data_IF_867951839809
#
_entry.id   IF_867951839809
#
_cell.length_a   1.000
_cell.length_b   1.000
_cell.length_c   1.000
_cell.angle_alpha   90.00
_cell.angle_beta   90.00
_cell.angle_gamma   90.00
#
_symmetry.space_group_name_H-M   'P 1'
#
loop_
_entity.id
_entity.type
_entity.pdbx_description
1 polymer ?
#
# COMPACT_ATOMS: atom_id res chain seq x y z
N UNK A 1 1.14 10.42 -16.34
CA UNK A 1 0.97 10.56 -15.17
C UNK A 1 0.60 12.19 -15.14
N UNK A 2 -0.29 11.85 -14.48
CA UNK A 2 -2.16 13.14 -14.41
C UNK A 2 -1.18 14.49 -13.25
N UNK A 3 0.00 14.60 -13.85
CA UNK A 3 0.41 15.87 -12.53
C UNK A 3 1.34 15.75 -11.38
N UNK A 4 2.09 16.68 -10.63
CA UNK A 4 2.31 16.06 -9.54
C UNK A 4 1.61 16.20 -8.62
N UNK A 5 0.35 16.24 -8.04
CA UNK A 5 -0.64 16.72 -7.31
C UNK A 5 -1.14 15.37 -7.50
N UNK A 6 -1.16 14.46 -8.39
CA UNK A 6 -1.31 12.79 -8.14
C UNK A 6 -1.08 12.14 -7.73
N UNK A 7 0.55 12.11 -8.20
CA UNK A 7 1.72 11.95 -8.01
C UNK A 7 1.83 11.97 -6.33
N UNK A 8 1.43 12.69 -5.67
CA UNK A 8 1.39 12.92 -4.31
C UNK A 8 0.22 12.49 -3.71
N UNK A 9 -0.48 12.51 -3.91
CA UNK A 9 -2.26 11.69 -3.41
C UNK A 9 -1.57 10.05 -3.42
N UNK A 10 -1.08 9.49 -4.92
CA UNK A 10 -0.68 7.92 -4.94
C UNK A 10 0.66 7.51 -4.05
N UNK A 11 1.48 8.11 -3.52
CA UNK A 11 2.28 8.48 -2.26
C UNK A 11 1.63 8.33 -1.02
N UNK A 12 1.11 9.03 -1.01
CA UNK A 12 -0.19 9.12 0.51
C UNK A 12 -0.89 7.88 0.46
N UNK A 13 -1.54 7.60 -0.40
CA UNK A 13 -2.13 6.35 -0.10
C UNK A 13 -1.69 5.05 0.13
N UNK A 14 -0.45 4.83 -1.00
CA UNK A 14 0.64 3.75 -0.74
C UNK A 14 1.13 3.84 1.20
N UNK A 15 1.22 5.45 1.69
CA UNK A 15 1.83 5.30 2.86
C UNK A 15 1.11 4.94 3.86
N UNK A 16 -0.36 5.39 3.66
CA UNK A 16 -1.85 5.32 4.64
C UNK A 16 -1.95 3.73 4.43
N UNK A 17 -2.01 3.11 3.34
CA UNK A 17 -2.24 1.36 3.29
C UNK A 17 -1.05 1.17 4.17
N UNK A 18 -0.28 0.66 3.89
CA UNK A 18 1.41 0.32 4.67
C UNK A 18 1.49 0.57 6.13
N UNK A 19 0.80 1.40 6.62
CA UNK A 19 0.31 2.08 7.73
C UNK A 19 -0.76 1.03 8.44
N UNK A 20 -1.09 0.56 8.07
CA UNK A 20 -1.84 -0.35 8.54
C UNK A 20 -1.59 -2.07 8.65
N UNK A 21 -0.19 -2.52 7.97
CA UNK A 21 0.84 -3.39 8.26
C UNK A 21 1.58 -3.33 9.47
N UNK A 22 1.29 -4.58 10.00
CA UNK A 22 2.68 -4.79 11.85
C UNK A 22 4.03 -4.66 11.06
N UNK A 23 4.14 -5.71 9.82
CA UNK A 23 5.34 -5.22 9.48
C UNK A 23 5.43 -5.57 7.88
N UNK A 24 6.58 -5.24 7.22
CA UNK A 24 7.09 -5.57 5.56
C UNK A 24 8.00 -6.69 5.39
N UNK A 25 7.30 -7.53 5.10
CA UNK A 25 8.71 -8.42 4.47
C UNK A 25 9.64 -8.10 2.89
N UNK A 26 8.73 -7.40 2.22
CA UNK A 26 9.25 -7.29 0.53
C UNK A 26 8.41 -6.22 0.27
N UNK A 27 9.54 -5.12 -0.49
CA UNK A 27 9.10 -4.17 -0.95
C UNK A 27 9.33 -4.29 -2.55
N UNK A 28 8.56 -4.85 -3.40
CA UNK A 28 9.06 -4.95 -4.71
C UNK A 28 8.57 -3.66 -5.89
N UNK A 29 9.47 -3.18 -6.51
CA UNK A 29 9.79 -2.33 -7.50
C UNK A 29 9.74 -2.71 -8.70
N UNK A 30 8.36 -2.69 -9.73
CA UNK A 30 8.15 -3.07 -10.87
C UNK A 30 8.69 -1.86 -11.57
N UNK A 31 9.59 -2.10 -12.63
CA UNK A 31 9.71 -1.88 -14.12
C UNK A 31 9.81 -2.30 -15.09
N UNK A 32 10.27 -1.76 -16.36
CA UNK A 32 9.80 -2.03 -18.04
C UNK A 32 11.38 -2.03 -17.91
N UNK A 33 12.37 -3.27 -18.66
CA UNK A 33 13.93 -3.13 -18.83
C UNK A 33 14.39 -1.78 -19.84
N UNK A 34 13.00 -1.28 -20.56
CA UNK A 34 13.74 -0.76 -22.03
C UNK A 34 13.37 0.99 -21.70
N UNK A 35 13.11 1.61 -20.28
CA UNK A 35 12.85 2.55 -20.24
C UNK A 35 14.34 3.62 -20.74
N UNK A 36 13.90 4.65 -21.38
CA UNK A 36 15.15 5.90 -22.40
C UNK A 36 15.52 6.32 -21.03
N UNK A 37 14.53 6.74 -20.46
CA UNK A 37 14.92 7.97 -19.27
C UNK A 37 14.06 7.19 -17.96
N UNK A 38 14.93 7.27 -16.84
CA UNK A 38 14.48 7.15 -15.47
C UNK A 38 13.53 8.42 -15.17
N UNK A 39 12.87 8.23 -14.90
CA UNK A 39 11.59 9.67 -14.81
C UNK A 39 12.10 10.34 -13.38
N UNK A 40 12.25 11.58 -13.09
CA UNK A 40 13.10 11.93 -11.78
C UNK A 40 11.68 11.85 -11.34
N UNK A 41 10.42 11.46 -11.07
CA UNK A 41 9.44 10.89 -10.12
C UNK A 41 9.71 10.03 -9.40
N UNK A 42 10.23 8.84 -10.46
CA UNK A 42 10.51 7.77 -9.77
C UNK A 42 11.35 7.92 -8.50
N UNK A 43 12.77 8.74 -8.60
CA UNK A 43 13.87 8.98 -7.34
C UNK A 43 13.31 10.09 -6.06
N UNK A 44 12.19 10.65 -6.66
CA UNK A 44 11.12 11.53 -5.69
C UNK A 44 10.01 10.32 -4.97
N UNK A 45 9.87 9.41 -5.85
CA UNK A 45 9.22 8.32 -4.55
C UNK A 45 10.01 7.65 -3.69
N UNK A 46 11.17 7.36 -4.52
CA UNK A 46 12.26 6.72 -3.43
C UNK A 46 12.55 7.48 -2.36
N UNK A 47 12.96 8.51 -2.51
CA UNK A 47 13.44 9.21 -1.19
C UNK A 47 12.23 9.29 -0.11
N UNK A 48 10.76 9.85 -1.07
CA UNK A 48 9.74 9.99 -0.09
C UNK A 48 9.65 8.28 0.85
N UNK A 49 9.34 7.35 0.02
CA UNK A 49 8.96 6.27 0.79
C UNK A 49 9.80 5.66 1.42
N UNK A 50 11.10 5.91 1.37
CA UNK A 50 12.46 5.67 2.52
C UNK A 50 12.47 6.49 3.34
N UNK A 51 11.94 7.91 2.97
CA UNK A 51 12.42 8.69 4.50
C UNK A 51 11.11 8.23 5.24
N UNK A 52 10.11 7.66 4.80
CA UNK A 52 8.68 7.70 5.34
C UNK A 52 8.57 6.44 6.65
N UNK A 53 9.82 5.48 5.94
CA UNK A 53 9.70 3.94 6.34
C UNK A 53 11.16 3.95 6.91
N UNK A 54 11.68 5.00 7.37
CA UNK A 54 13.40 4.96 7.44
C UNK A 54 14.26 4.28 7.00
N UNK A 55 15.87 4.32 6.95
CA UNK A 55 16.71 4.41 5.66
C UNK A 55 17.05 2.81 6.01
N UNK A 56 16.68 1.97 6.69
CA UNK A 56 16.78 0.69 6.97
C UNK A 56 15.95 0.07 6.29
N UNK A 57 14.93 0.19 6.02
CA UNK A 57 14.15 -0.34 4.50
C UNK A 57 14.33 -1.04 4.13
N UNK A 58 15.91 -0.17 2.94
CA UNK A 58 15.98 -0.23 2.16
C UNK A 58 16.71 -1.86 1.68
N UNK A 59 17.00 -2.73 2.79
CA UNK A 59 17.14 -3.83 1.99
C UNK A 59 15.99 -5.26 2.08
N UNK A 60 14.56 -4.51 2.38
CA UNK A 60 13.50 -5.09 1.61
C UNK A 60 13.25 -4.31 0.34
N UNK A 61 13.86 -3.84 -0.11
CA UNK A 61 14.03 -3.54 -1.20
C UNK A 61 14.45 -4.56 -2.60
N UNK A 62 13.31 -5.46 -3.52
CA UNK A 62 13.46 -6.08 -4.54
C UNK A 62 12.70 -5.32 -5.75
N UNK A 63 13.73 -5.35 -7.11
CA UNK A 63 13.68 -4.99 -8.21
C UNK A 63 13.02 -5.88 -9.08
N UNK A 64 11.99 -6.06 -10.04
CA UNK A 64 10.42 -6.67 -10.29
C UNK A 64 10.84 -6.10 -11.96
N UNK A 65 11.45 -6.57 -13.04
CA UNK A 65 11.53 -5.90 -14.26
C UNK A 65 10.62 -6.88 -15.40
N UNK A 66 9.60 -6.54 -15.90
CA UNK A 66 8.66 -7.01 -16.41
C UNK A 66 8.81 -6.76 -18.31
N UNK A 67 7.74 -7.76 -18.79
CA UNK A 67 8.19 -7.64 -20.38
C UNK A 67 9.80 -7.74 -21.02
N UNK A 68 10.28 -8.23 -20.00
CA UNK A 68 11.87 -8.63 -20.18
C UNK A 68 12.31 -9.60 -21.30
N UNK A 69 11.76 -9.73 -22.95
CA UNK A 69 11.74 -10.99 -23.62
C UNK A 69 12.69 -10.28 -24.23
N UNK A 70 12.11 -8.99 -24.94
CA UNK A 70 13.05 -7.54 -25.45
C UNK A 70 14.40 -7.58 -25.45
N UNK A 71 14.73 -7.82 -24.15
CA UNK A 71 16.23 -7.97 -23.39
C UNK A 71 16.47 -9.11 -23.03
N UNK A 72 16.49 -10.02 -23.64
CA UNK A 72 17.22 -11.49 -23.30
C UNK A 72 16.62 -11.97 -21.72
N UNK A 73 15.86 -11.52 -21.10
CA UNK A 73 15.15 -11.85 -19.88
C UNK A 73 16.30 -11.33 -18.51
N UNK A 74 16.78 -10.08 -19.50
CA UNK A 74 17.66 -9.03 -18.09
C UNK A 74 16.53 -7.58 -17.96
N UNK A 75 17.85 -6.77 -17.70
CA UNK A 75 16.77 -5.42 -16.69
C UNK A 75 16.86 -4.11 -17.93
N UNK A 76 17.70 -5.18 -18.92
CA UNK A 76 18.14 -4.08 -20.38
C UNK A 76 18.78 -2.53 -19.91
N UNK A 77 18.54 -1.92 -20.81
CA UNK A 77 19.08 -0.61 -20.66
C UNK A 77 18.34 0.33 -19.57
N UNK A 78 17.28 -0.16 -18.51
CA UNK A 78 16.18 0.45 -17.37
C UNK A 78 17.92 0.18 -16.46
N UNK A 79 18.76 -1.28 -16.41
CA UNK A 79 19.48 -1.39 -14.99
C UNK A 79 20.26 -0.62 -15.00
N UNK A 80 20.91 0.03 -15.62
CA UNK A 80 21.86 1.24 -15.59
C UNK A 80 21.55 2.05 -15.36
N UNK A 81 20.77 2.55 -16.04
CA UNK A 81 20.06 4.18 -15.25
C UNK A 81 19.84 3.71 -13.89
N UNK A 82 19.08 2.55 -13.74
CA UNK A 82 18.39 2.72 -12.50
C UNK A 82 19.75 2.55 -11.19
N UNK A 83 21.09 2.08 -11.72
CA UNK A 83 21.99 1.76 -10.66
C UNK A 83 22.60 3.11 -10.41
N UNK A 84 22.84 3.83 -11.58
CA UNK A 84 22.93 5.63 -11.78
C UNK A 84 21.72 6.43 -10.47
N UNK A 85 20.76 5.96 -10.89
CA UNK A 85 19.70 6.92 -10.24
C UNK A 85 19.97 6.35 -8.46
N UNK A 86 20.17 5.46 -8.04
CA UNK A 86 20.28 4.69 -6.70
C UNK A 86 21.28 5.10 -5.73
N UNK A 87 22.38 5.67 -6.48
CA UNK A 87 23.87 6.47 -6.27
C UNK A 87 23.07 7.80 -5.87
N UNK A 88 22.65 8.57 -6.54
CA UNK A 88 22.13 9.41 -6.64
C UNK A 88 21.14 9.80 -5.71
N UNK A 89 20.32 8.94 -4.86
CA UNK A 89 19.17 9.16 -4.02
C UNK A 89 20.25 9.54 -2.16
N UNK A 90 18.99 10.31 -1.63
CA UNK A 90 19.39 10.92 -0.47
C UNK A 90 19.79 9.34 0.57
N UNK A 91 18.98 8.60 0.30
CA UNK A 91 19.86 7.09 1.40
C UNK A 91 20.38 6.93 0.11
N UNK A 92 22.08 5.87 0.96
CA UNK A 92 22.96 5.26 0.32
C UNK A 92 22.54 4.17 0.25
N UNK A 93 23.20 3.34 -0.49
CA UNK A 93 23.40 2.05 -0.62
C UNK A 93 22.29 1.08 -0.45
N UNK A 94 21.73 1.44 -1.12
CA UNK A 94 20.12 0.80 -1.49
C UNK A 94 20.68 -0.47 -2.25
N UNK A 95 20.59 -1.66 -1.89
CA UNK A 95 21.10 -3.05 -2.48
C UNK A 95 20.64 -3.21 -4.05
N UNK A 96 21.30 -3.12 -4.96
CA UNK A 96 21.11 -3.54 -6.43
C UNK A 96 22.06 -4.89 -7.26
N UNK A 97 21.65 -6.10 -6.58
CA UNK A 97 22.31 -6.85 -7.12
C UNK A 97 21.33 -8.06 -7.83
N UNK A 98 22.46 -8.96 -8.57
CA UNK A 98 21.45 -10.72 -8.97
C UNK A 98 20.18 -10.76 -8.41
N UNK A 99 20.88 -11.33 -6.84
CA UNK A 99 19.79 -11.82 -5.74
C UNK A 99 18.66 -10.94 -5.38
N UNK A 100 18.88 -9.43 -5.79
CA UNK A 100 17.73 -8.67 -5.13
C UNK A 100 16.68 -8.55 -6.90
N UNK A 101 17.40 -8.91 -7.69
CA UNK A 101 16.85 -8.16 -9.13
C UNK A 101 16.38 -9.76 -9.38
N UNK A 102 15.11 -9.55 -10.06
CA UNK A 102 13.96 -10.70 -10.46
C UNK A 102 13.61 -9.63 -12.10
N UNK A 103 13.90 -10.87 -13.12
CA UNK A 103 13.51 -10.74 -14.94
C UNK A 103 12.21 -11.75 -15.29
N UNK A 104 11.12 -10.73 -15.54
CA UNK A 104 9.62 -11.67 -15.57
C UNK A 104 9.38 -10.99 -17.24
N UNK A 105 8.37 -12.20 -17.95
CA UNK A 105 7.69 -11.69 -19.03
C UNK A 105 6.27 -12.23 -19.10
N UNK A 106 5.36 -11.70 -19.46
CA UNK A 106 3.36 -11.91 -19.77
C UNK A 106 3.59 -12.72 -20.73
N UNK A 107 4.43 -13.02 -21.87
CA UNK A 107 4.06 -13.51 -23.03
C UNK A 107 3.17 -15.08 -23.10
N UNK A 108 3.43 -15.48 -21.84
CA UNK A 108 2.99 -17.14 -21.57
C UNK A 108 1.42 -16.72 -21.39
N UNK A 109 1.27 -15.69 -20.63
CA UNK A 109 -0.33 -15.35 -20.28
C UNK A 109 -1.44 -14.87 -21.36
N UNK A 110 -0.87 -14.18 -22.48
CA UNK A 110 -1.26 -13.80 -23.65
C UNK A 110 -1.07 -14.82 -24.61
N UNK A 111 -0.33 -16.48 -24.52
CA UNK A 111 -0.73 -17.10 -25.37
C UNK A 111 -1.62 -17.91 -24.76
N UNK A 112 -1.96 -18.20 -23.37
CA UNK A 112 -2.86 -18.91 -22.56
C UNK A 112 -4.60 -18.33 -23.30
N UNK A 113 -4.50 -16.49 -23.28
CA UNK A 113 -5.75 -16.31 -23.60
C UNK A 113 -5.88 -16.23 -24.91
N UNK A 114 -4.81 -15.91 -26.38
CA UNK A 114 -5.15 -16.45 -27.67
C UNK A 114 -5.68 -17.94 -28.16
N UNK A 115 -5.01 -18.74 -26.90
CA UNK A 115 -5.49 -20.50 -27.11
C UNK A 115 -7.24 -20.32 -27.12
N UNK A 116 -7.14 -19.41 -25.98
CA UNK A 116 -9.05 -19.83 -25.53
C UNK A 116 -9.78 -19.18 -26.96
N UNK A 117 -9.08 -18.19 -27.59
CA UNK A 117 -9.86 -16.98 -28.50
C UNK A 117 -9.72 -18.34 -29.43
N UNK A 118 -9.11 -19.11 -29.87
CA UNK A 118 -8.58 -20.43 -30.96
C UNK A 118 -8.34 -19.40 -32.00
N UNK A 119 -7.11 -19.09 -31.76
CA UNK A 119 -5.86 -18.09 -32.52
C UNK A 119 -4.80 -19.35 -32.31
N UNK A 120 -4.33 -19.45 -33.98
CA UNK A 120 -3.58 -20.89 -33.96
C UNK A 120 -2.08 -19.50 -34.18
N UNK A 121 -1.14 -20.73 -33.73
CA UNK A 121 0.49 -20.83 -33.97
C UNK A 121 1.33 -21.60 -34.57
N UNK A 122 2.06 -21.01 -35.14
CA UNK A 122 2.98 -21.47 -36.05
C UNK A 122 3.85 -22.47 -34.54
N UNK A 123 4.51 -23.31 -35.17
CA UNK A 123 5.71 -24.10 -34.34
C UNK A 123 6.78 -23.08 -33.60
N UNK A 124 7.13 -22.08 -34.69
CA UNK A 124 8.50 -20.77 -33.93
C UNK A 124 7.86 -20.74 -32.80
N UNK A 125 6.47 -19.51 -32.85
CA UNK A 125 5.61 -18.62 -31.95
C UNK A 125 5.61 -19.26 -30.89
N UNK A 126 5.04 -20.51 -30.80
CA UNK A 126 4.94 -21.48 -29.60
C UNK A 126 5.97 -21.99 -28.67
N UNK A 127 7.47 -22.13 -29.80
CA UNK A 127 8.80 -22.26 -28.73
C UNK A 127 8.98 -20.77 -27.92
N UNK A 128 8.73 -19.73 -28.79
CA UNK A 128 9.14 -18.74 -28.03
C UNK A 128 8.25 -18.32 -26.68
N UNK A 129 6.71 -18.73 -26.87
CA UNK A 129 5.84 -18.44 -25.86
C UNK A 129 6.31 -19.79 -24.82
N UNK A 130 6.88 -20.98 -24.90
CA UNK A 130 7.34 -21.88 -23.85
C UNK A 130 9.03 -21.45 -23.21
N UNK A 131 9.38 -20.67 -24.00
CA UNK A 131 10.88 -20.50 -23.74
C UNK A 131 10.62 -19.29 -22.53
N UNK A 132 9.59 -18.35 -22.66
CA UNK A 132 8.84 -16.87 -22.00
C UNK A 132 8.29 -17.68 -20.46
N UNK A 133 7.91 -18.58 -20.69
CA UNK A 133 6.93 -19.40 -19.69
C UNK A 133 8.19 -19.79 -18.77
N UNK A 134 8.77 -20.74 -19.44
CA UNK A 134 10.12 -21.38 -18.72
C UNK A 134 10.85 -20.37 -18.04
N UNK A 135 11.20 -19.59 -18.46
CA UNK A 135 12.16 -18.41 -18.27
C UNK A 135 11.30 -17.74 -16.42
N UNK A 136 10.21 -17.05 -16.83
CA UNK A 136 9.38 -16.32 -16.34
C UNK A 136 8.90 -17.12 -15.09
N UNK A 137 9.04 -18.54 -14.66
CA UNK A 137 8.70 -19.44 -14.20
C UNK A 137 9.63 -19.85 -12.95
N UNK A 138 11.10 -20.11 -13.82
CA UNK A 138 11.98 -20.23 -12.81
C UNK A 138 12.35 -18.76 -12.33
N UNK A 139 12.07 -17.60 -12.92
CA UNK A 139 12.50 -16.38 -12.07
C UNK A 139 11.67 -15.98 -10.63
N UNK A 140 10.49 -16.48 -10.72
CA UNK A 140 8.70 -16.60 -9.94
C UNK A 140 9.57 -17.65 -8.82
N UNK A 141 9.76 -18.71 -9.52
CA UNK A 141 9.88 -19.58 -8.11
C UNK A 141 11.11 -18.98 -7.62
N UNK A 142 12.25 -18.34 -7.88
CA UNK A 142 13.60 -17.68 -7.76
C UNK A 142 13.44 -16.73 -6.72
N UNK A 143 12.21 -15.95 -6.96
CA UNK A 143 11.74 -14.82 -6.31
C UNK A 143 10.83 -15.13 -4.82
N UNK A 144 10.24 -16.49 -4.79
CA UNK A 144 9.08 -16.93 -3.83
C UNK A 144 10.18 -17.35 -2.88
N UNK A 145 11.77 -17.96 -3.43
CA UNK A 145 13.11 -18.77 -2.53
C UNK A 145 13.51 -17.48 -1.79
N UNK A 146 13.51 -16.47 -2.10
CA UNK A 146 14.08 -15.08 -2.06
C UNK A 146 13.47 -14.21 -1.06
N UNK A 147 11.86 -14.40 -1.07
CA UNK A 147 11.18 -13.50 -0.28
C UNK A 147 10.68 -14.62 0.91
N UNK A 148 10.93 -15.89 0.63
CA UNK A 148 10.23 -16.78 1.78
C UNK A 148 11.70 -17.38 2.74
N UNK A 149 12.67 -17.64 2.14
CA UNK A 149 14.07 -18.36 2.38
C UNK A 149 14.90 -17.52 3.08
N UNK A 150 13.87 -16.78 4.17
CA UNK A 150 15.16 -16.01 5.62
C UNK A 150 16.31 -15.40 4.94
N UNK A 151 15.97 -14.79 3.64
CA UNK A 151 17.04 -13.74 3.43
C UNK A 151 16.64 -12.80 3.33
N UNK A 152 15.63 -12.56 3.98
CA UNK A 152 14.89 -10.60 3.94
C UNK A 152 14.68 -10.82 5.47
N UNK A 153 15.02 -10.36 6.59
CA UNK A 153 14.37 -9.88 7.82
C UNK A 153 12.96 -9.17 7.79
N UNK A 154 11.80 -9.74 8.64
CA UNK A 154 10.30 -8.48 8.72
C UNK A 154 10.97 -7.69 9.18
N UNK A 155 10.63 -6.23 8.23
CA UNK A 155 10.80 -4.88 8.99
C UNK A 155 9.33 -4.37 9.58
N UNK A 156 9.24 -4.64 11.24
CA UNK A 156 8.89 -4.07 11.62
C UNK A 156 8.53 -2.64 12.15
N UNK A 157 6.84 -2.45 11.79
CA UNK A 157 6.48 -0.91 12.05
C UNK A 157 7.65 0.03 12.73
N UNK A 158 7.30 -0.71 13.79
CA UNK A 158 8.01 0.11 15.12
C UNK A 158 9.57 0.23 15.00
N UNK A 159 10.23 0.14 13.85
CA UNK A 159 11.37 1.08 13.24
C UNK A 159 11.06 2.00 11.83
N UNK A 160 9.87 2.12 12.07
CA UNK A 160 9.81 3.15 10.99
C UNK A 160 9.75 4.98 11.82
N UNK A 161 11.39 5.26 11.68
CA UNK A 161 11.69 6.18 11.83
C UNK A 161 11.58 7.55 11.00
N UNK A 162 10.34 8.29 11.06
CA UNK A 162 10.49 9.50 9.98
C UNK A 162 9.10 10.50 11.00
N UNK A 163 9.27 11.25 10.78
CA UNK A 163 8.48 12.48 11.04
C UNK A 163 7.39 12.71 10.39
N UNK A 164 7.09 11.89 9.01
CA UNK A 164 6.06 11.83 8.32
C UNK A 164 5.27 10.85 9.47
N UNK A 165 5.50 9.43 9.74
CA UNK A 165 4.71 8.65 10.02
C UNK A 165 4.72 8.95 11.68
N UNK A 166 5.24 10.26 12.32
CA UNK A 166 4.74 10.71 13.67
C UNK A 166 3.79 11.56 13.49
N UNK A 167 3.53 12.52 12.55
CA UNK A 167 2.57 13.43 11.64
C UNK A 167 0.98 12.41 11.55
N UNK A 168 1.45 10.93 10.60
CA UNK A 168 0.13 10.48 10.41
C UNK A 168 -0.38 9.63 11.87
N UNK A 169 0.38 9.29 12.68
CA UNK A 169 0.16 8.77 13.42
C UNK A 169 -0.60 10.02 14.49
N UNK A 170 -0.30 11.50 14.87
CA UNK A 170 -0.87 12.51 15.33
C UNK A 170 -2.72 12.70 14.68
N UNK A 171 -2.11 12.69 13.53
CA UNK A 171 -3.70 12.72 13.01
C UNK A 171 -4.39 11.88 12.83
N UNK A 172 -3.95 10.85 13.21
CA UNK A 172 -4.86 9.04 13.30
C UNK A 172 -5.52 9.28 14.74
N UNK A 173 -4.56 9.81 15.70
CA UNK A 173 -5.17 9.66 17.45
C UNK A 173 -6.28 11.25 17.30
N UNK A 174 -5.91 12.18 16.35
CA UNK A 174 -6.88 13.26 16.76
C UNK A 174 -8.36 13.24 17.30
N UNK A 175 -8.87 12.57 16.47
CA UNK A 175 -9.98 12.11 16.42
C UNK A 175 -10.77 10.88 17.56
N UNK A 176 -9.92 9.86 18.25
CA UNK A 176 -10.15 9.23 19.32
C UNK A 176 -9.79 10.07 20.53
N UNK A 177 -8.98 11.20 20.46
CA UNK A 177 -8.66 11.95 21.52
C UNK A 177 -9.55 13.00 22.04
N UNK A 178 -10.22 13.36 20.76
CA UNK A 178 -11.23 14.45 20.52
C UNK A 178 -13.09 13.76 21.51
N UNK A 179 -12.83 12.63 20.88
CA UNK A 179 -14.06 11.57 21.42
C UNK A 179 -13.98 11.36 22.89
N UNK A 180 -13.03 11.18 23.21
CA UNK A 180 -12.58 10.78 25.00
C UNK A 180 -12.65 11.99 25.45
N UNK A 181 -11.96 13.03 24.93
CA UNK A 181 -11.97 14.59 26.04
C UNK A 181 -13.62 14.72 26.06
N UNK A 182 -14.34 14.53 24.77
CA UNK A 182 -15.90 14.97 24.88
C UNK A 182 -17.01 13.88 25.66
N UNK A 183 -16.19 12.77 26.19
CA UNK A 183 -17.17 12.21 26.72
C UNK A 183 -16.57 12.17 28.07
N UNK A 184 -15.39 12.67 28.47
CA UNK A 184 -15.15 13.03 29.93
C UNK A 184 -15.40 14.31 30.29
N UNK A 185 -15.92 15.21 29.57
CA UNK A 185 -16.68 16.61 29.56
C UNK A 185 -17.99 16.17 29.78
N UNK A 186 -18.53 15.19 29.37
CA UNK A 186 -19.98 15.08 29.40
C UNK A 186 -20.52 14.43 30.73
N UNK A 187 -19.28 13.24 31.14
CA UNK A 187 -19.28 12.25 32.64
C UNK A 187 -19.39 14.15 33.69
N UNK A 188 -18.02 14.54 33.41
CA UNK A 188 -17.95 15.82 34.47
C UNK A 188 -19.30 16.48 34.92
N UNK A 189 -20.10 17.07 33.64
CA UNK A 189 -21.38 17.75 33.92
C UNK A 189 -22.60 16.55 34.62
N UNK A 190 -22.33 15.24 34.35
CA UNK A 190 -22.94 14.87 35.01
C UNK A 190 -23.48 14.40 36.27
N UNK A 191 -22.12 14.31 36.72
CA UNK A 191 -21.69 14.47 38.14
C UNK A 191 -22.37 15.64 38.98
N UNK A 192 -21.54 17.22 38.15
CA UNK A 192 -21.62 17.98 39.15
C UNK A 192 -22.96 18.35 39.39
N UNK A 193 -24.18 18.33 38.52
CA UNK A 193 -25.29 18.07 38.57
C UNK A 193 -26.35 17.06 39.42
N UNK A 194 -25.58 15.83 40.03
CA UNK A 194 -25.60 15.33 40.71
C UNK A 194 -27.12 14.29 39.78
N UNK A 195 -27.14 13.88 38.76
CA UNK A 195 -27.68 13.46 37.87
C UNK A 195 -28.46 12.09 37.79
N UNK A 196 -26.58 11.54 37.33
CA UNK A 196 -26.82 10.02 38.02
C UNK A 196 -25.14 9.56 37.97
N UNK A 197 -25.27 8.46 38.86
CA UNK A 197 -23.42 7.86 38.72
C UNK A 197 -23.14 6.57 37.59
N UNK A 198 -24.09 7.26 36.27
CA UNK A 198 -23.68 6.39 34.89
C UNK A 198 -22.96 7.15 34.57
N UNK A 199 -21.74 6.46 34.26
CA UNK A 199 -20.57 7.06 33.03
C UNK A 199 -20.67 6.71 31.75
N UNK A 200 -20.78 7.68 30.71
CA UNK A 200 -20.76 7.40 29.73
C UNK A 200 -19.35 6.81 29.49
N UNK A 201 -19.05 5.33 29.07
CA UNK A 201 -17.79 4.51 28.85
C UNK A 201 -17.57 4.47 27.30
N UNK A 202 -16.74 4.33 26.99
CA UNK A 202 -16.25 4.28 25.49
C UNK A 202 -15.83 2.99 25.63
N UNK A 203 -15.36 2.11 24.82
CA UNK A 203 -14.88 0.66 24.87
C UNK A 203 -14.16 0.31 22.74
N UNK A 204 -13.21 0.63 22.92
CA UNK A 204 -12.25 0.11 21.59
C UNK A 204 -13.19 -1.52 20.98
N UNK A 205 -13.22 -1.27 19.86
CA UNK A 205 -14.31 -2.51 19.17
C UNK A 205 -13.47 -2.73 17.96
N UNK A 206 -12.66 -3.85 17.84
CA UNK A 206 -11.93 -4.35 16.55
C UNK A 206 -13.13 -4.95 16.02
N UNK A 207 -12.74 -4.00 14.84
CA UNK A 207 -13.70 -4.46 13.51
C UNK A 207 -13.32 -5.96 13.12
N UNK A 208 -14.00 -6.86 11.91
CA UNK A 208 -13.28 -7.88 11.49
C UNK A 208 -12.43 -7.73 10.00
N UNK A 209 -13.25 -6.05 9.81
CA UNK A 209 -12.93 -5.98 8.34
C UNK A 209 -13.25 -4.05 8.37
N UNK A 210 -12.52 -3.71 7.08
CA UNK A 210 -12.45 -2.22 7.33
C UNK A 210 -13.97 -1.86 7.03
N UNK A 211 -13.91 -0.79 8.26
CA UNK A 211 -15.41 0.21 8.00
C UNK A 211 -14.97 2.02 7.27
N UNK A 212 -15.95 2.15 6.70
CA UNK A 212 -16.02 3.53 6.92
C UNK A 212 -17.26 4.17 7.22
N UNK A 213 -17.15 5.89 7.55
CA UNK A 213 -18.18 6.51 7.44
C UNK A 213 -18.62 7.13 6.45
N UNK A 214 -20.12 7.48 6.13
CA UNK A 214 -20.35 7.88 4.87
C UNK A 214 -20.79 9.47 5.27
N UNK A 215 -20.50 10.11 4.84
CA UNK A 215 -20.99 11.26 4.96
C UNK A 215 -22.49 12.46 5.27
N UNK A 216 -22.74 11.61 3.53
CA UNK A 216 -24.23 11.73 3.41
C UNK A 216 -25.73 11.29 3.75
N UNK A 217 -24.60 10.07 4.59
CA UNK A 217 -26.13 9.08 5.37
C UNK A 217 -26.19 10.20 6.65
N UNK A 218 -27.57 9.66 7.00
CA UNK A 218 -28.30 11.05 7.97
C UNK A 218 -27.90 10.29 9.59
N UNK A 219 -26.99 11.21 10.19
CA UNK A 219 -26.37 10.27 11.05
C UNK A 219 -27.31 9.41 12.23
N UNK A 220 -26.74 8.58 13.31
CA UNK A 220 -27.49 8.13 14.17
C UNK A 220 -27.50 8.90 15.35
N UNK A 221 -28.52 9.82 15.67
CA UNK A 221 -28.48 10.01 17.36
C UNK A 221 -29.34 9.05 18.58
N UNK A 222 -28.32 8.97 19.48
CA UNK A 222 -29.04 7.65 20.46
C UNK A 222 -29.03 9.18 21.91
N UNK A 223 -29.83 9.13 22.48
CA UNK A 223 -29.85 9.86 23.43
C UNK A 223 -29.41 9.06 24.12
N UNK A 224 -28.79 9.67 25.19
CA UNK A 224 -27.62 8.88 26.68
C UNK A 224 -28.31 10.03 27.68
N UNK A 225 -29.00 10.11 28.34
CA UNK A 225 -29.19 10.56 29.54
C UNK A 225 -30.36 12.05 29.08
N UNK A 226 -29.41 13.29 28.74
CA UNK A 226 -29.81 14.02 28.21
C UNK A 226 -29.08 14.52 27.42
N UNK A 227 -27.69 13.94 27.01
CA UNK A 227 -26.86 14.43 25.82
C UNK A 227 -27.59 13.56 24.55
N UNK A 228 -27.23 13.99 22.89
CA UNK A 228 -27.67 12.89 21.67
C UNK A 228 -25.75 12.91 21.21
N UNK A 229 -25.82 11.79 21.78
CA UNK A 229 -24.34 11.28 20.77
C UNK A 229 -24.82 10.92 19.74
N UNK A 230 -24.33 11.10 18.37
CA UNK A 230 -23.69 10.69 17.75
C UNK A 230 -23.07 9.46 17.43
N UNK A 231 -23.82 8.28 16.84
CA UNK A 231 -23.19 7.02 16.83
C UNK A 231 -22.67 7.33 15.08
N UNK A 232 -21.36 6.32 15.21
CA UNK A 232 -20.86 6.24 13.55
C UNK A 232 -22.13 5.25 13.11
N UNK A 233 -22.27 5.38 11.79
CA UNK A 233 -23.02 4.16 11.23
C UNK A 233 -22.11 3.79 9.79
N UNK A 234 -21.82 2.28 10.38
CA UNK A 234 -20.65 1.83 10.07
C UNK A 234 -20.60 0.98 8.37
N UNK A 235 -20.54 1.63 7.32
CA UNK A 235 -20.37 1.18 5.75
C UNK A 235 -19.62 0.17 5.84
N UNK A 236 -19.83 -1.12 4.54
CA UNK A 236 -18.65 -1.50 3.98
C UNK A 236 -19.05 -1.43 2.62
N UNK A 237 -17.72 -1.17 2.47
CA UNK A 237 -17.42 -0.63 1.06
C UNK A 237 -16.63 -1.52 0.20
N UNK A 238 -16.65 -2.29 -1.22
CA UNK A 238 -16.29 -3.43 -1.52
C UNK A 238 -16.87 -2.98 -2.96
N UNK A 239 -15.89 -1.84 -3.80
CA UNK A 239 -16.45 -1.32 -5.01
C UNK A 239 -17.51 -0.21 -5.07
N UNK A 240 -18.66 -0.72 -4.46
CA UNK A 240 -19.65 -0.06 -3.91
C UNK A 240 -20.22 0.05 -2.64
N UNK A 241 -20.87 0.89 -1.82
CA UNK A 241 -21.47 0.78 -0.50
C UNK A 241 -22.37 0.20 -0.70
N UNK A 242 -22.10 -1.11 0.17
CA UNK A 242 -23.60 -2.27 0.50
C UNK A 242 -24.67 -1.56 1.33
N UNK A 243 -24.11 -0.78 2.49
CA UNK A 243 -25.24 0.00 3.22
C UNK A 243 -25.97 0.96 2.94
N UNK A 244 -25.85 1.97 2.24
CA UNK A 244 -26.21 2.97 0.98
C UNK A 244 -25.91 3.30 -0.50
N UNK A 245 -27.10 4.28 -0.59
CA UNK A 245 -26.43 4.34 -2.45
C UNK A 245 -25.67 5.29 -3.08
N UNK A 246 -25.16 5.72 -2.06
CA UNK A 246 -23.59 6.84 -1.99
C UNK A 246 -22.19 6.79 -2.94
N UNK A 247 -22.04 7.32 -3.18
CA UNK A 247 -20.43 6.82 -3.73
C UNK A 247 -19.52 6.49 -3.08
N UNK A 248 -18.35 5.96 -3.51
CA UNK A 248 -16.90 5.80 -2.80
C UNK A 248 -16.77 7.21 -2.20
N UNK A 249 -16.39 7.61 -2.43
CA UNK A 249 -15.89 8.80 -2.59
C UNK A 249 -16.81 9.46 -1.24
N UNK A 250 -17.67 9.37 -1.18
CA UNK A 250 -18.69 10.11 -0.25
C UNK A 250 -18.69 8.86 1.16
N UNK A 251 -17.49 8.10 1.23
CA UNK A 251 -16.94 7.26 2.39
C UNK A 251 -16.02 7.88 3.04
N UNK A 252 -15.81 7.82 4.56
CA UNK A 252 -13.95 8.19 5.11
C UNK A 252 -13.47 6.98 5.59
N UNK A 253 -12.27 6.19 4.96
CA UNK A 253 -12.05 5.12 6.32
C UNK A 253 -11.47 5.62 7.52
N UNK A 254 -12.03 4.95 8.49
CA UNK A 254 -11.76 4.70 9.99
C UNK A 254 -10.57 4.62 10.63
#
# INVERSE_FOLDING_TARGET
TRGLTQDDMNIENIISFISNLPHLNAICILLKPNEAKLNIVLRSYFDRLLNFLGEAARENIVFCFTNTRSTFFSPGNTGPLLKKMLESCRIKNIPYKKANTFCFDSEAFRYLVALTNQIEFDEYQKKEYQQSWTSSFKESTRLLQYLCGNQLEPYPQIKWKSIEHAQLIINQMIRPILETIRNLCRNIIQLEQHRTNQLINLFPIVLPQPRTICYKCKPIRKRYIEFLILLHDLHTVSGSCKDCIHSQQDHVEL
#
